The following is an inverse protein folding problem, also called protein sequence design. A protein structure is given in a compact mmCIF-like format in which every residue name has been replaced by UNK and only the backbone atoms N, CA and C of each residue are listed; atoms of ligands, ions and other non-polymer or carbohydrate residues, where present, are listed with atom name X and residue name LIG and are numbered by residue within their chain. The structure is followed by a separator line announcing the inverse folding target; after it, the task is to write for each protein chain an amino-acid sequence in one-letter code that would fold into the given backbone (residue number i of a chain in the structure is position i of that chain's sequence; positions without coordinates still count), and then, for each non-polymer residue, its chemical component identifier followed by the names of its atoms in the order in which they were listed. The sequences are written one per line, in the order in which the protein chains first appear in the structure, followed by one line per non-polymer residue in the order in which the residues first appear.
data_IF_676879911284
#
_entry.id   IF_676879911284
#
_cell.length_a   1.000
_cell.length_b   1.000
_cell.length_c   1.000
_cell.angle_alpha   90.00
_cell.angle_beta   90.00
_cell.angle_gamma   90.00
#
_symmetry.space_group_name_H-M   'P 1'
#
loop_
_entity.id
_entity.type
_entity.pdbx_description
1 polymer ?
#
# COMPACT_ATOMS: atom_id res chain seq x y z
N UNK A 1 12.15 1.23 12.07
CA UNK A 1 12.10 0.70 13.71
C UNK A 1 12.34 -0.85 13.69
N UNK A 2 13.69 -0.70 14.27
CA UNK A 2 14.15 -2.62 14.95
C UNK A 2 14.37 -2.72 15.92
N UNK A 3 14.24 -4.22 16.43
CA UNK A 3 13.94 -4.90 17.58
C UNK A 3 13.11 -6.45 17.02
N UNK A 4 13.65 -6.97 18.35
CA UNK A 4 13.28 -8.39 18.70
C UNK A 4 10.96 -9.12 18.24
N UNK A 5 11.19 -10.12 17.49
CA UNK A 5 10.20 -10.21 17.34
C UNK A 5 9.07 -10.21 18.81
N UNK A 6 8.31 -9.50 18.38
CA UNK A 6 7.05 -9.13 19.64
C UNK A 6 7.44 -7.76 20.40
N UNK A 7 8.46 -7.07 20.15
CA UNK A 7 8.73 -5.90 20.88
C UNK A 7 7.42 -4.87 20.10
N UNK A 8 6.42 -5.10 19.59
CA UNK A 8 5.22 -4.20 19.42
C UNK A 8 5.88 -3.17 18.16
N UNK A 9 6.30 -3.56 17.03
CA UNK A 9 6.43 -2.62 15.50
C UNK A 9 5.37 -2.79 14.94
N UNK A 10 5.07 -3.91 14.56
CA UNK A 10 3.21 -3.98 13.84
C UNK A 10 2.02 -3.34 14.34
N UNK A 11 2.17 -3.21 15.85
CA UNK A 11 1.71 -2.85 16.62
C UNK A 11 1.42 -0.86 16.59
N UNK A 12 2.68 -0.54 16.94
CA UNK A 12 2.61 1.07 16.03
C UNK A 12 2.18 1.28 15.02
N UNK A 13 2.62 0.58 13.47
CA UNK A 13 2.13 0.95 12.41
C UNK A 13 0.43 1.03 12.50
N UNK A 14 -0.35 -0.19 13.61
CA UNK A 14 -1.39 0.20 13.20
C UNK A 14 -2.35 0.75 14.27
N UNK A 15 -1.58 1.31 14.94
CA UNK A 15 -2.22 2.49 15.99
C UNK A 15 -2.41 3.66 15.15
N UNK A 16 -1.07 3.83 14.74
CA UNK A 16 -1.02 5.16 13.50
C UNK A 16 -2.29 5.68 13.02
N UNK A 17 -2.46 4.54 11.99
CA UNK A 17 -3.52 3.77 10.97
C UNK A 17 -4.92 4.07 11.50
N UNK A 18 -5.07 4.34 12.99
CA UNK A 18 -6.25 4.17 13.79
C UNK A 18 -6.79 2.85 13.60
N UNK A 19 -6.55 1.46 13.76
CA UNK A 19 -7.09 0.13 13.49
C UNK A 19 -7.55 0.46 14.84
N UNK A 20 -6.81 0.22 15.82
CA UNK A 20 -6.71 0.95 17.58
C UNK A 20 -6.25 1.98 17.73
N UNK A 21 -6.76 2.46 18.94
CA UNK A 21 -6.79 3.39 20.17
C UNK A 21 -5.99 2.64 21.27
N UNK A 22 -5.01 3.93 21.73
CA UNK A 22 -4.10 3.40 22.85
C UNK A 22 -5.02 3.37 24.14
N UNK A 23 -4.88 2.38 24.82
CA UNK A 23 -5.04 2.23 26.64
C UNK A 23 -5.17 3.34 26.94
N UNK A 24 -3.80 3.71 27.02
CA UNK A 24 -2.86 4.87 27.75
C UNK A 24 -2.06 5.63 27.05
N UNK A 25 -2.22 6.96 27.03
CA UNK A 25 -0.82 8.11 26.53
C UNK A 25 -1.79 8.41 25.33
N UNK A 26 -0.89 9.11 24.56
CA UNK A 26 -1.90 9.94 23.34
C UNK A 26 -0.64 9.90 21.70
N UNK A 27 -1.44 9.63 21.32
CA UNK A 27 -0.65 9.74 19.79
C UNK A 27 -1.16 11.14 18.84
N UNK A 28 -0.12 12.25 18.61
CA UNK A 28 -0.09 12.67 17.62
C UNK A 28 0.70 12.94 16.29
N UNK A 29 0.28 13.50 15.50
CA UNK A 29 0.30 13.71 14.42
C UNK A 29 0.37 15.72 13.94
N UNK A 30 1.37 16.07 13.86
CA UNK A 30 1.68 17.87 14.22
C UNK A 30 0.64 18.63 15.07
N UNK A 31 1.37 17.61 16.21
CA UNK A 31 0.46 18.09 17.26
C UNK A 31 -0.71 17.83 17.36
N UNK A 32 -1.39 17.32 17.07
CA UNK A 32 -3.28 17.24 16.65
C UNK A 32 -3.12 15.76 17.14
N UNK A 33 -3.78 14.91 18.20
CA UNK A 33 -4.17 13.80 18.56
C UNK A 33 -4.68 13.57 17.27
N UNK A 34 -4.75 12.12 16.61
CA UNK A 34 -5.59 11.44 15.68
C UNK A 34 -6.48 10.87 16.10
N UNK A 35 -7.04 10.62 17.30
CA UNK A 35 -8.43 10.37 17.78
C UNK A 35 -9.38 12.10 17.29
N UNK A 36 -8.60 12.86 17.22
CA UNK A 36 -9.28 14.16 17.11
C UNK A 36 -9.49 14.41 15.57
N UNK A 37 -8.77 13.69 14.86
CA UNK A 37 -8.43 13.75 12.84
C UNK A 37 -10.01 13.10 12.62
N UNK A 38 -10.29 13.57 11.68
CA UNK A 38 -11.21 12.79 10.66
C UNK A 38 -9.81 11.26 10.15
N UNK A 39 -10.44 10.00 10.20
CA UNK A 39 -10.26 8.83 9.97
C UNK A 39 -9.66 9.05 8.27
N UNK A 40 -10.72 9.18 7.80
CA UNK A 40 -10.26 9.31 6.21
C UNK A 40 -9.51 9.83 5.46
N UNK A 41 -9.33 11.38 5.69
CA UNK A 41 -8.39 12.34 5.90
C UNK A 41 -6.85 11.86 6.16
N UNK A 42 -7.15 11.64 7.69
CA UNK A 42 -5.77 11.00 8.25
C UNK A 42 -4.72 9.55 7.36
N UNK A 43 -5.67 8.90 7.02
CA UNK A 43 -5.30 7.66 6.24
C UNK A 43 -4.84 8.01 4.83
N UNK A 44 -5.48 9.03 4.03
CA UNK A 44 -5.14 9.72 3.54
C UNK A 44 -3.38 9.85 2.54
N UNK A 45 -2.93 11.03 4.04
CA UNK A 45 -2.05 11.03 4.26
C UNK A 45 -1.20 10.56 4.73
N UNK A 46 -0.99 8.73 4.92
CA UNK A 46 -0.40 7.77 5.17
C UNK A 46 0.03 6.93 4.21
N UNK A 47 0.95 6.76 3.46
CA UNK A 47 1.37 5.41 2.58
C UNK A 47 1.61 4.31 3.44
N UNK A 48 1.47 2.88 2.97
CA UNK A 48 1.94 2.08 3.80
C UNK A 48 1.76 0.84 3.01
N UNK A 49 3.52 -0.22 2.96
CA UNK A 49 3.59 -0.92 2.43
C UNK A 49 3.97 -2.41 3.40
N UNK A 50 2.92 -3.31 3.30
CA UNK A 50 3.07 -4.55 4.07
C UNK A 50 4.29 -5.32 3.63
N UNK A 51 4.90 -6.09 4.61
CA UNK A 51 5.76 -7.43 4.55
C UNK A 51 5.09 -8.42 3.45
N UNK A 52 3.88 -8.63 3.58
CA UNK A 52 3.38 -9.50 2.58
C UNK A 52 1.93 -8.52 2.03
N UNK A 53 2.27 -7.86 0.28
CA UNK A 53 1.35 -7.48 -0.40
C UNK A 53 0.24 -8.10 -0.29
N UNK A 54 -0.74 -7.91 -0.74
CA UNK A 54 -2.15 -8.71 -0.85
C UNK A 54 -2.60 -7.47 -2.35
N UNK A 55 -2.63 -8.21 -3.79
CA UNK A 55 -3.24 -7.89 -4.61
C UNK A 55 -4.87 -8.59 -4.86
N UNK A 56 -5.57 -7.27 -5.32
CA UNK A 56 -6.78 -8.02 -5.64
C UNK A 56 -6.43 -8.45 -6.84
N UNK A 57 -8.05 -9.68 -7.07
CA UNK A 57 -8.32 -10.04 -8.19
C UNK A 57 -8.28 -9.37 -9.08
N UNK A 58 -8.02 -8.51 -9.42
CA UNK A 58 -8.01 -7.66 -10.85
C UNK A 58 -6.97 -7.70 -11.66
N UNK A 59 -6.67 -6.61 -12.62
CA UNK A 59 -5.81 -6.07 -13.58
C UNK A 59 -4.35 -5.13 -12.73
N UNK A 60 -3.06 -5.76 -12.83
CA UNK A 60 -2.40 -5.03 -12.42
C UNK A 60 -2.32 -3.22 -12.59
N UNK A 61 -3.48 -2.74 -13.66
CA UNK A 61 -3.12 -1.10 -13.62
C UNK A 61 -4.80 -0.80 -12.57
N UNK A 62 -5.50 -1.40 -12.49
CA UNK A 62 -6.55 -1.52 -11.28
C UNK A 62 -6.08 -1.57 -9.93
N UNK A 63 -4.94 -2.53 -9.80
CA UNK A 63 -4.31 -2.70 -8.37
C UNK A 63 -3.74 -1.16 -7.81
N UNK A 64 -2.76 -0.74 -9.29
CA UNK A 64 -1.98 0.73 -8.71
C UNK A 64 -3.11 1.77 -8.41
N UNK A 65 -4.43 1.83 -9.57
CA UNK A 65 -5.03 2.80 -9.37
C UNK A 65 -6.06 2.78 -7.76
N UNK A 66 -6.02 1.34 -7.09
CA UNK A 66 -6.36 1.52 -5.90
C UNK A 66 -6.19 2.69 -5.03
N UNK A 67 -4.73 3.03 -5.24
CA UNK A 67 -4.14 4.26 -4.40
C UNK A 67 -4.80 5.59 -4.31
N UNK A 68 -5.68 5.82 -5.60
CA UNK A 68 -6.15 6.85 -6.11
C UNK A 68 -7.27 7.01 -7.31
N UNK A 69 -8.26 6.72 -7.12
CA UNK A 69 -9.65 6.22 -8.24
C UNK A 69 -9.08 7.24 -9.98
N UNK A 70 -9.05 8.54 -9.44
CA UNK A 70 -8.98 9.64 -10.57
C UNK A 70 -7.54 9.82 -10.94
N UNK A 71 -6.74 8.09 -11.26
CA UNK A 71 -5.58 8.64 -11.96
C UNK A 71 -5.93 8.27 -13.49
N UNK A 72 -4.93 8.85 -14.44
CA UNK A 72 -4.89 8.76 -16.04
C UNK A 72 -4.41 7.57 -15.83
N UNK A 73 -3.73 6.53 -17.31
CA UNK A 73 -3.12 5.65 -17.71
C UNK A 73 -1.72 6.19 -17.59
N UNK A 74 -1.44 7.59 -17.72
CA UNK A 74 0.31 8.31 -17.80
C UNK A 74 0.49 7.66 -16.95
N UNK A 75 -0.18 8.14 -15.41
CA UNK A 75 -0.11 8.68 -14.31
C UNK A 75 0.57 6.95 -13.41
N UNK A 76 -0.47 6.10 -13.69
CA UNK A 76 0.08 4.84 -13.19
C UNK A 76 1.08 4.68 -14.01
N UNK A 77 1.22 4.54 -15.23
CA UNK A 77 3.12 4.19 -15.80
C UNK A 77 4.07 4.95 -15.21
N UNK A 78 3.83 6.24 -14.42
CA UNK A 78 4.59 6.78 -14.21
C UNK A 78 5.28 6.40 -12.48
N UNK A 79 3.75 6.11 -11.99
CA UNK A 79 4.18 5.11 -10.69
C UNK A 79 4.84 4.17 -10.51
N UNK A 80 4.69 3.35 -11.61
CA UNK A 80 5.16 2.03 -12.15
C UNK A 80 6.65 2.25 -12.28
N UNK A 81 6.75 3.39 -12.77
CA UNK A 81 8.59 3.37 -13.17
C UNK A 81 9.19 3.80 -11.83
N UNK A 82 8.28 4.62 -11.33
CA UNK A 82 9.36 5.13 -9.88
C UNK A 82 9.23 4.07 -8.96
N UNK A 83 8.35 3.16 -9.03
CA UNK A 83 8.68 2.17 -8.30
C UNK A 83 9.26 0.77 -8.89
N UNK A 84 9.87 1.33 -10.29
CA UNK A 84 10.96 0.09 -10.44
C UNK A 84 10.07 -1.23 -10.74
N UNK A 85 8.57 -1.07 -11.17
CA UNK A 85 8.05 -2.13 -11.70
C UNK A 85 7.43 -2.08 -13.41
N UNK A 86 7.82 -0.76 -14.10
CA UNK A 86 7.07 -0.76 -15.39
C UNK A 86 7.76 -1.73 -16.41
N UNK A 87 8.88 -1.92 -16.17
CA UNK A 87 9.65 -2.86 -17.34
C UNK A 87 9.19 -4.42 -17.32
N UNK A 88 8.77 -4.99 -15.77
CA UNK A 88 8.55 -6.20 -16.08
C UNK A 88 7.15 -6.54 -16.37
N UNK A 89 6.26 -5.60 -16.10
CA UNK A 89 5.02 -5.13 -16.11
C UNK A 89 4.68 -5.55 -17.66
N UNK A 90 5.56 -4.51 -18.38
CA UNK A 90 5.03 -4.38 -19.83
C UNK A 90 6.23 -6.05 -20.22
N UNK A 91 6.24 -6.75 -19.57
CA UNK A 91 7.16 -8.01 -20.29
C UNK A 91 6.27 -8.88 -20.07
N UNK A 92 5.12 -8.59 -19.11
CA UNK A 92 3.85 -9.49 -19.65
C UNK A 92 2.72 -9.57 -20.34
N UNK A 93 2.09 -10.89 -20.71
CA UNK A 93 2.15 -10.95 -22.23
C UNK A 93 0.36 -10.08 -22.57
N UNK A 94 -0.24 -9.29 -21.35
CA UNK A 94 -1.17 -8.26 -21.43
C UNK A 94 -0.60 -7.03 -20.59
N UNK A 95 0.23 -6.76 -20.36
CA UNK A 95 0.90 -5.71 -19.66
C UNK A 95 0.27 -5.31 -18.54
N UNK A 96 0.06 -4.24 -18.62
CA UNK A 96 -0.96 -3.56 -17.36
C UNK A 96 -2.02 -4.05 -17.07
N UNK A 97 -2.82 -4.66 -17.94
CA UNK A 97 -4.21 -5.88 -18.10
C UNK A 97 -3.50 -6.65 -17.33
N UNK A 98 -3.01 -7.38 -17.20
CA UNK A 98 -2.60 -8.73 -16.99
C UNK A 98 -3.52 -8.86 -15.44
N UNK A 99 -4.14 -9.69 -15.13
CA UNK A 99 -4.97 -10.37 -14.30
C UNK A 99 -3.74 -10.49 -12.94
N UNK A 100 -3.92 -10.31 -11.71
CA UNK A 100 -3.34 -11.22 -10.57
C UNK A 100 -4.33 -11.29 -9.99
N UNK A 101 -3.56 -12.12 -8.96
CA UNK A 101 -4.41 -12.68 -7.28
C UNK A 101 -4.58 -13.99 -7.44
N UNK A 102 -5.38 -14.96 -6.57
CA UNK A 102 -5.37 -16.19 -7.02
C UNK A 102 -5.78 -16.61 -7.91
N UNK A 103 -6.32 -16.34 -8.60
CA UNK A 103 -6.83 -16.88 -10.19
C UNK A 103 -5.57 -15.77 -11.63
N UNK A 104 -4.53 -15.22 -11.00
CA UNK A 104 -4.14 -14.45 -12.53
C UNK A 104 -2.47 -14.68 -12.29
N UNK A 105 -1.53 -14.26 -13.04
CA UNK A 105 -0.56 -14.17 -13.41
C UNK A 105 0.54 -14.25 -11.43
N UNK A 106 0.77 -15.05 -11.42
CA UNK A 106 1.96 -15.35 -10.35
C UNK A 106 3.39 -14.18 -10.55
N UNK A 107 2.62 -13.43 -9.28
CA UNK A 107 4.17 -12.70 -8.82
C UNK A 107 4.91 -12.84 -8.04
N UNK A 108 5.92 -12.38 -8.43
CA UNK A 108 6.61 -12.76 -7.08
C UNK A 108 6.75 -12.12 -5.75
N UNK A 109 7.02 -11.97 -4.79
CA UNK A 109 7.29 -11.14 -3.73
C UNK A 109 7.48 -10.17 -3.75
N UNK A 110 8.72 -9.56 -4.71
CA UNK A 110 9.30 -8.77 -5.01
C UNK A 110 8.87 -7.79 -6.12
N UNK A 111 8.43 -8.56 -6.72
CA UNK A 111 7.37 -7.73 -7.70
C UNK A 111 5.74 -7.52 -7.04
N UNK A 112 5.16 -8.06 -5.99
CA UNK A 112 4.08 -7.99 -5.37
C UNK A 112 4.03 -6.60 -4.67
N UNK A 113 5.23 -6.33 -4.07
CA UNK A 113 6.04 -5.33 -2.85
C UNK A 113 6.32 -3.95 -3.72
N UNK A 114 6.43 -3.91 -5.31
CA UNK A 114 6.54 -2.62 -6.14
C UNK A 114 5.47 -2.64 -6.85
N UNK A 115 4.35 -3.09 -6.69
CA UNK A 115 2.63 -2.52 -7.17
C UNK A 115 2.45 -2.62 -5.72
N UNK A 116 2.31 -2.83 -5.21
CA UNK A 116 1.48 -2.07 -3.36
C UNK A 116 2.40 -1.04 -3.26
#
# INVERSE_FOLDING_TARGET
FVGASGCGKSTIIQLLQRFYDPEEGQLSVDDVDVKEMNLTWLRQQIGVVSQEPVLFGTTIAENIRYGRIDVTQGEIEQAAKEANAHTFIKELPQGYETLVGDRGAQLSGGQKQRIA
#
